data_IF_075268125742
#
_entry.id   IF_075268125742
#
_cell.length_a   1.000
_cell.length_b   1.000
_cell.length_c   1.000
_cell.angle_alpha   90.00
_cell.angle_beta   90.00
_cell.angle_gamma   90.00
#
_symmetry.space_group_name_H-M   'P 1'
#
loop_
_entity.id
_entity.type
_entity.pdbx_description
1 polymer ?
#
# COMPACT_ATOMS: atom_id res chain seq x y z
N UNK A 1 23.48 6.12 4.91
CA UNK A 1 24.20 5.59 6.44
C UNK A 1 22.70 5.44 7.43
N UNK A 2 21.91 6.76 7.08
CA UNK A 2 20.65 6.35 7.95
C UNK A 2 20.27 4.56 8.00
N UNK A 3 20.09 4.65 6.96
CA UNK A 3 19.38 2.80 6.66
C UNK A 3 20.23 2.00 7.70
N UNK A 4 21.24 2.20 7.25
CA UNK A 4 22.25 1.24 7.71
C UNK A 4 22.35 0.68 9.55
N UNK A 5 22.08 1.96 10.36
CA UNK A 5 21.55 2.12 11.67
C UNK A 5 20.04 1.64 12.04
N UNK A 6 19.34 2.02 11.44
CA UNK A 6 17.86 1.14 11.65
C UNK A 6 17.68 -0.78 11.19
N UNK A 7 19.04 -0.54 10.16
CA UNK A 7 18.61 -2.65 9.76
C UNK A 7 19.61 -2.86 10.96
N UNK A 8 20.53 -2.65 11.40
CA UNK A 8 21.06 -2.93 12.75
C UNK A 8 20.82 -3.15 13.88
N UNK A 9 19.86 -2.12 14.24
CA UNK A 9 19.18 -2.40 14.94
C UNK A 9 17.70 -3.57 15.03
N UNK A 10 16.72 -3.40 13.93
CA UNK A 10 15.99 -4.22 14.19
C UNK A 10 16.48 -5.66 13.93
N UNK A 11 17.83 -6.11 13.45
CA UNK A 11 18.67 -7.33 13.45
C UNK A 11 19.29 -7.71 14.59
N UNK A 12 19.14 -6.34 15.50
CA UNK A 12 20.08 -6.93 17.02
C UNK A 12 18.27 -7.03 17.73
N UNK A 13 17.17 -6.94 17.23
CA UNK A 13 15.72 -6.96 17.80
C UNK A 13 15.75 -8.59 17.44
N UNK A 14 15.45 -8.94 16.35
CA UNK A 14 15.48 -9.97 15.79
C UNK A 14 16.78 -11.21 16.45
N UNK A 15 18.06 -10.97 16.54
CA UNK A 15 18.78 -11.50 17.28
C UNK A 15 18.33 -12.07 18.60
N UNK A 16 17.99 -11.42 19.39
CA UNK A 16 17.76 -11.23 20.83
C UNK A 16 16.04 -11.83 20.71
N UNK A 17 15.44 -11.95 19.96
CA UNK A 17 13.77 -12.09 20.77
C UNK A 17 14.40 -13.82 19.23
N UNK A 18 14.81 -13.60 18.45
CA UNK A 18 15.01 -15.19 17.70
C UNK A 18 13.23 -14.90 15.92
N UNK A 19 12.81 -13.57 16.63
CA UNK A 19 11.86 -13.34 15.65
C UNK A 19 11.70 -11.82 15.82
N UNK A 20 11.38 -10.78 14.44
CA UNK A 20 11.11 -9.46 14.95
C UNK A 20 9.81 -8.97 14.84
N UNK A 21 8.90 -8.76 15.73
CA UNK A 21 8.01 -8.31 15.98
C UNK A 21 7.39 -6.60 15.92
N UNK A 22 6.14 -6.48 15.54
CA UNK A 22 6.20 -5.17 15.24
C UNK A 22 6.03 -4.47 16.58
N UNK A 23 5.50 -5.19 17.97
CA UNK A 23 5.73 -4.64 18.88
C UNK A 23 7.05 -4.61 19.99
N UNK A 24 8.45 -5.33 19.45
CA UNK A 24 8.99 -5.36 19.78
C UNK A 24 9.89 -4.03 19.50
N UNK A 25 9.43 -4.19 17.90
CA UNK A 25 10.16 -2.55 17.30
C UNK A 25 9.47 -1.28 18.55
N UNK A 26 8.03 -1.32 18.49
CA UNK A 26 7.56 -0.15 19.55
C UNK A 26 8.21 0.18 20.44
N UNK A 27 7.85 -1.60 20.88
CA UNK A 27 8.58 -1.09 22.67
C UNK A 27 9.62 -0.63 22.91
N UNK A 28 10.66 -1.02 21.80
CA UNK A 28 12.21 -0.51 21.60
C UNK A 28 12.31 0.99 21.28
N UNK A 29 11.33 1.36 20.36
CA UNK A 29 11.09 2.82 19.54
C UNK A 29 10.38 3.76 20.72
N UNK A 30 10.23 3.18 21.99
CA UNK A 30 9.70 4.36 22.97
C UNK A 30 10.67 5.18 23.39
N UNK A 31 11.81 4.76 23.89
CA UNK A 31 13.36 5.38 24.52
C UNK A 31 13.39 6.32 23.36
N UNK A 32 13.37 8.04 24.02
CA UNK A 32 14.05 9.11 23.14
C UNK A 32 14.90 8.40 22.87
N UNK A 33 16.32 8.13 23.05
CA UNK A 33 17.46 7.73 22.66
C UNK A 33 17.41 6.52 22.34
N UNK A 34 16.62 5.65 21.37
CA UNK A 34 16.70 4.52 20.17
C UNK A 34 16.63 5.47 19.20
N UNK A 35 17.34 4.64 18.51
CA UNK A 35 17.53 5.46 17.01
C UNK A 35 16.14 5.42 16.19
N UNK A 36 15.44 4.60 17.00
CA UNK A 36 14.00 4.13 16.25
C UNK A 36 13.18 5.06 16.61
N UNK A 37 13.17 5.45 17.39
CA UNK A 37 12.24 6.63 18.25
C UNK A 37 11.47 7.70 17.27
N UNK A 38 12.33 8.47 16.30
CA UNK A 38 11.49 9.92 15.94
C UNK A 38 10.91 8.81 14.21
N UNK A 39 10.81 7.40 13.89
CA UNK A 39 10.43 6.67 13.31
C UNK A 39 8.75 7.09 13.40
N UNK A 40 8.44 7.19 14.28
CA UNK A 40 7.17 6.62 15.32
C UNK A 40 6.28 7.93 15.01
N UNK A 41 5.05 8.03 15.49
CA UNK A 41 3.93 9.04 15.57
C UNK A 41 3.78 9.08 17.34
N UNK A 42 4.22 9.50 18.52
CA UNK A 42 3.74 9.24 19.69
C UNK A 42 2.92 10.34 20.26
N UNK A 43 2.41 11.30 19.68
CA UNK A 43 1.09 12.14 19.77
C UNK A 43 -0.52 11.21 19.45
N UNK A 44 -0.36 10.90 20.06
CA UNK A 44 -1.52 9.59 20.25
C UNK A 44 -3.04 10.33 19.01
N UNK A 45 -3.29 11.58 19.49
CA UNK A 45 -4.08 12.68 18.36
C UNK A 45 -3.77 12.42 17.05
N UNK A 46 -2.69 12.98 16.72
CA UNK A 46 -2.33 12.80 15.49
C UNK A 46 -2.13 11.21 15.01
N UNK A 47 -1.95 10.04 15.06
CA UNK A 47 -1.50 9.05 15.28
C UNK A 47 -3.19 8.67 14.99
N UNK A 48 -4.26 8.64 16.13
CA UNK A 48 -5.73 8.42 15.63
C UNK A 48 -6.08 8.96 14.21
N UNK A 49 -5.73 10.06 14.21
CA UNK A 49 -6.20 10.85 12.89
C UNK A 49 -5.86 10.66 11.74
N UNK A 50 -4.57 10.38 11.77
CA UNK A 50 -3.83 9.32 10.28
C UNK A 50 -4.05 7.89 10.49
N UNK A 51 -4.43 7.23 11.17
CA UNK A 51 -5.51 5.85 11.26
C UNK A 51 -6.75 5.78 10.69
N UNK A 52 -7.91 6.56 11.18
CA UNK A 52 -8.92 7.15 10.88
C UNK A 52 -8.61 7.25 9.01
N UNK A 53 -7.64 7.96 8.72
CA UNK A 53 -7.88 8.52 7.19
C UNK A 53 -7.48 6.85 6.38
N UNK A 54 -6.55 5.80 7.25
CA UNK A 54 -6.34 5.01 6.26
C UNK A 54 -7.67 4.44 6.58
N UNK A 55 -8.69 3.92 7.71
CA UNK A 55 -9.74 3.51 7.72
C UNK A 55 -10.71 3.87 6.96
N UNK A 56 -10.72 5.20 6.35
CA UNK A 56 -11.77 5.63 5.14
C UNK A 56 -11.36 5.00 4.10
N UNK A 57 -9.88 5.19 3.74
CA UNK A 57 -9.04 4.93 2.19
C UNK A 57 -9.77 3.02 2.00
N UNK A 58 -9.71 2.28 3.25
CA UNK A 58 -10.14 0.79 3.57
C UNK A 58 -11.71 0.97 2.88
N UNK A 59 -12.45 1.53 3.49
CA UNK A 59 -14.00 1.40 3.58
C UNK A 59 -14.13 2.09 2.23
N UNK A 60 -13.70 2.77 1.58
CA UNK A 60 -14.09 3.73 0.07
C UNK A 60 -13.73 2.15 -0.79
N UNK A 61 -12.43 1.37 -0.74
CA UNK A 61 -12.26 0.18 -1.63
C UNK A 61 -12.90 -1.08 -1.76
N UNK A 62 -13.76 -1.00 -0.61
CA UNK A 62 -14.42 -1.88 -0.25
C UNK A 62 -15.59 -1.84 -1.17
N UNK A 63 -16.09 -0.69 -2.00
CA UNK A 63 -17.44 -0.54 -2.58
C UNK A 63 -17.04 -0.86 -3.97
N UNK A 64 -18.01 -1.97 -4.49
CA UNK A 64 -17.96 -2.67 -6.03
C UNK A 64 -19.37 -2.47 -6.15
N UNK A 65 -18.88 -2.24 -7.87
CA UNK A 65 -20.47 -1.73 -8.64
C UNK A 65 -20.36 -3.50 -9.47
N UNK A 66 -21.49 -3.31 -10.21
CA UNK A 66 -21.28 -4.24 -11.27
C UNK A 66 -20.96 -3.72 -12.63
N UNK A 67 -20.00 -4.13 -13.24
CA UNK A 67 -19.74 -3.61 -14.66
C UNK A 67 -19.58 -4.83 -15.29
N UNK A 68 -20.21 -4.93 -16.73
CA UNK A 68 -20.30 -5.88 -17.67
C UNK A 68 -19.67 -4.99 -19.12
N UNK A 69 -18.18 -6.14 -18.96
CA UNK A 69 -17.43 -5.59 -20.20
C UNK A 69 -18.14 -6.08 -21.49
N UNK A 70 -17.74 -5.61 -22.58
CA UNK A 70 -18.30 -4.82 -23.70
C UNK A 70 -18.01 -6.91 -24.38
N UNK A 71 -17.59 -7.06 -24.32
CA UNK A 71 -16.94 -8.86 -24.53
C UNK A 71 -17.21 -10.13 -23.63
N UNK A 72 -17.60 -9.49 -22.37
CA UNK A 72 -17.95 -11.09 -21.50
C UNK A 72 -19.43 -11.32 -21.16
N UNK A 73 -19.29 -12.58 -21.24
CA UNK A 73 -20.34 -13.16 -20.92
C UNK A 73 -21.14 -12.86 -19.26
N UNK A 74 -20.04 -12.44 -18.56
CA UNK A 74 -20.38 -12.78 -16.98
C UNK A 74 -20.63 -10.81 -16.50
N UNK A 75 -21.20 -10.50 -15.57
CA UNK A 75 -20.79 -9.46 -14.76
C UNK A 75 -19.85 -9.92 -13.77
N UNK A 76 -18.79 -9.10 -13.90
CA UNK A 76 -17.64 -9.05 -13.01
C UNK A 76 -18.13 -7.37 -12.03
N UNK A 77 -17.81 -7.57 -10.67
CA UNK A 77 -17.45 -6.50 -9.78
C UNK A 77 -16.34 -5.53 -9.58
N UNK A 78 -16.47 -4.47 -10.20
CA UNK A 78 -15.37 -3.48 -9.94
C UNK A 78 -15.14 -2.37 -9.10
N UNK A 79 -14.41 -1.90 -8.45
CA UNK A 79 -14.31 -0.79 -7.50
C UNK A 79 -15.28 0.29 -7.95
N UNK A 80 -16.01 0.53 -7.42
CA UNK A 80 -16.78 1.84 -7.19
C UNK A 80 -15.98 3.29 -7.33
N UNK A 81 -14.65 3.01 -6.83
CA UNK A 81 -14.07 4.44 -6.95
C UNK A 81 -12.78 4.19 -7.11
N UNK A 82 -11.73 4.87 -7.96
CA UNK A 82 -10.42 4.34 -8.21
C UNK A 82 -9.52 5.35 -7.87
N UNK A 83 -8.01 4.63 -6.78
CA UNK A 83 -7.46 6.03 -6.75
C UNK A 83 -6.39 7.03 -7.90
N UNK A 84 -6.49 8.03 -7.84
CA UNK A 84 -5.49 8.32 -9.05
C UNK A 84 -4.64 9.38 -8.53
N UNK A 85 -3.41 8.75 -7.48
CA UNK A 85 -2.81 9.78 -6.61
C UNK A 85 -3.01 10.45 -5.73
N UNK A 86 -2.17 11.27 -5.43
CA UNK A 86 -2.21 12.13 -4.52
C UNK A 86 -2.48 13.51 -5.23
N UNK A 87 -3.09 14.72 -4.47
CA UNK A 87 -3.63 16.40 -4.73
C UNK A 87 -1.97 16.69 -4.16
N UNK A 88 -1.72 18.29 -4.51
CA UNK A 88 -0.83 19.39 -4.37
C UNK A 88 -0.93 19.34 -2.49
N UNK A 89 -1.48 18.88 -1.78
CA UNK A 89 -1.81 18.83 -0.02
C UNK A 89 -1.36 17.73 0.15
N UNK A 90 -1.06 16.74 -0.97
CA UNK A 90 -0.84 15.32 -0.28
C UNK A 90 -1.71 14.29 0.33
N UNK A 91 -2.83 14.96 -0.47
CA UNK A 91 -4.00 14.09 0.55
C UNK A 91 -4.61 13.25 -1.24
N UNK A 92 -4.67 11.88 -0.61
CA UNK A 92 -5.48 10.89 -1.48
C UNK A 92 -6.93 11.13 -2.18
N UNK A 93 -6.40 10.90 -3.72
CA UNK A 93 -7.98 11.54 -4.30
C UNK A 93 -8.69 10.08 -4.54
N UNK A 94 -9.66 10.22 -5.06
CA UNK A 94 -10.33 8.93 -5.01
C UNK A 94 -11.14 9.41 -6.25
N UNK A 95 -11.91 8.66 -7.41
CA UNK A 95 -12.40 9.09 -8.51
C UNK A 95 -13.75 7.83 -9.33
N UNK A 96 -15.18 8.13 -9.06
CA UNK A 96 -16.05 7.61 -9.68
C UNK A 96 -15.31 6.55 -10.65
N UNK A 97 -15.04 4.96 -11.19
CA UNK A 97 -14.29 4.44 -12.04
C UNK A 97 -15.85 5.00 -13.43
N UNK A 98 -17.02 5.45 -13.39
CA UNK A 98 -17.49 6.13 -14.73
C UNK A 98 -16.98 7.18 -15.13
N UNK A 99 -16.05 8.24 -14.28
CA UNK A 99 -15.71 9.27 -14.73
C UNK A 99 -13.52 9.47 -15.69
N UNK A 100 -13.17 7.83 -14.57
CA UNK A 100 -11.95 7.80 -15.03
C UNK A 100 -12.10 7.24 -16.37
N UNK A 101 -12.92 6.17 -16.53
CA UNK A 101 -12.84 5.94 -17.79
C UNK A 101 -13.34 6.70 -18.87
N UNK A 102 -13.90 7.93 -18.45
CA UNK A 102 -14.33 9.07 -19.73
C UNK A 102 -13.32 9.67 -19.77
N UNK A 103 -12.20 10.28 -18.59
CA UNK A 103 -11.27 11.21 -18.68
C UNK A 103 -9.94 10.57 -18.81
N UNK A 104 -9.14 11.07 -20.32
CA UNK A 104 -7.80 10.26 -19.99
C UNK A 104 -6.78 10.76 -19.40
N UNK A 105 -7.13 11.67 -18.93
CA UNK A 105 -5.78 12.11 -17.81
C UNK A 105 -6.21 11.51 -16.30
N UNK A 106 -7.22 11.31 -15.86
CA UNK A 106 -7.95 10.66 -14.78
C UNK A 106 -7.40 9.18 -15.17
N UNK A 107 -7.70 8.38 -16.46
CA UNK A 107 -7.10 7.47 -16.66
C UNK A 107 -5.71 6.77 -16.55
N UNK A 108 -5.17 7.88 -17.23
CA UNK A 108 -3.20 7.67 -17.04
C UNK A 108 -3.09 7.52 -15.76
N UNK A 109 -3.28 8.64 -14.92
CA UNK A 109 -2.75 8.80 -13.22
C UNK A 109 -3.33 7.16 -13.00
N UNK A 110 -4.70 6.61 -13.43
CA UNK A 110 -4.87 5.60 -12.37
C UNK A 110 -3.93 4.13 -12.99
N UNK A 111 -3.66 3.92 -14.16
CA UNK A 111 -2.51 3.35 -14.87
C UNK A 111 -1.12 3.29 -14.32
N UNK A 112 -1.14 5.02 -14.41
CA UNK A 112 0.30 4.87 -13.43
C UNK A 112 0.94 4.35 -12.31
N UNK A 113 -0.21 4.76 -11.52
CA UNK A 113 -0.17 3.95 -9.87
C UNK A 113 -0.29 2.61 -10.28
N UNK A 114 -1.05 2.05 -11.08
CA UNK A 114 -1.36 0.48 -11.13
C UNK A 114 0.42 -0.25 -11.59
N UNK A 115 1.20 0.69 -12.38
CA UNK A 115 2.28 0.18 -13.09
C UNK A 115 3.53 0.48 -11.71
N UNK A 116 3.53 1.45 -11.30
CA UNK A 116 4.33 1.82 -9.70
C UNK A 116 4.14 0.30 -9.08
N UNK A 117 2.66 -0.08 -8.83
CA UNK A 117 2.26 -1.25 -7.83
C UNK A 117 3.19 -2.58 -8.39
N UNK A 118 2.71 -2.80 -9.25
CA UNK A 118 3.15 -4.14 -10.89
C UNK A 118 5.18 -3.95 -10.55
N UNK A 119 5.73 -2.92 -10.57
CA UNK A 119 7.03 -2.61 -10.68
C UNK A 119 7.79 -2.72 -8.96
N UNK A 120 6.84 -2.02 -8.01
CA UNK A 120 7.08 -2.40 -6.64
C UNK A 120 7.09 -4.18 -6.19
N UNK A 121 5.77 -4.50 -6.69
CA UNK A 121 5.74 -5.90 -6.56
C UNK A 121 7.00 -6.89 -7.02
N UNK A 122 7.57 -6.57 -8.75
CA UNK A 122 8.65 -7.00 -8.68
C UNK A 122 9.65 -6.87 -8.41
N UNK A 123 10.14 -5.77 -8.05
CA UNK A 123 11.40 -5.30 -6.54
C UNK A 123 11.13 -6.19 -5.26
N UNK A 124 10.01 -6.26 -4.87
CA UNK A 124 9.57 -7.11 -3.42
C UNK A 124 10.02 -8.51 -3.84
N UNK A 125 9.45 -9.29 -4.70
CA UNK A 125 9.55 -10.72 -4.57
C UNK A 125 10.45 -11.36 -6.07
N UNK A 126 11.14 -10.34 -6.79
CA UNK A 126 12.45 -11.07 -7.92
C UNK A 126 13.68 -11.83 -7.17
N UNK A 127 13.57 -11.43 -5.98
CA UNK A 127 14.58 -12.13 -5.20
C UNK A 127 14.05 -13.80 -4.39
N UNK A 128 13.07 -14.06 -4.42
CA UNK A 128 12.04 -15.36 -4.32
C UNK A 128 11.71 -15.89 -4.91
N UNK A 129 11.34 -15.74 -6.30
CA UNK A 129 10.77 -16.10 -7.62
C UNK A 129 10.77 -15.38 -8.63
N UNK A 130 10.65 -16.81 -9.60
CA UNK A 130 10.66 -15.92 -10.99
C UNK A 130 8.49 -15.38 -10.92
N UNK A 131 8.68 -14.44 -10.96
CA UNK A 131 7.37 -13.49 -10.97
C UNK A 131 6.58 -13.79 -12.77
N UNK A 132 7.33 -13.81 -13.35
CA UNK A 132 6.52 -14.48 -14.80
C UNK A 132 5.71 -15.37 -14.41
N UNK A 133 6.50 -16.40 -14.04
CA UNK A 133 5.66 -18.03 -13.89
C UNK A 133 4.55 -17.85 -12.57
N UNK A 134 5.02 -17.10 -11.68
CA UNK A 134 4.09 -17.08 -10.56
C UNK A 134 2.57 -16.54 -11.04
N UNK A 135 2.70 -15.12 -11.83
CA UNK A 135 1.31 -14.93 -12.51
C UNK A 135 0.75 -15.49 -13.81
N UNK A 136 0.92 -15.82 -14.22
CA UNK A 136 0.65 -17.29 -15.11
C UNK A 136 -0.42 -17.77 -14.18
N UNK A 137 -0.10 -19.10 -13.08
CA UNK A 137 -0.67 -19.62 -12.34
C UNK A 137 -2.01 -18.56 -11.87
N UNK A 138 -1.75 -17.18 -11.41
CA UNK A 138 -2.61 -16.05 -10.40
C UNK A 138 -3.87 -16.01 -11.39
N UNK A 139 -3.30 -15.79 -12.94
CA UNK A 139 -4.28 -14.92 -14.02
C UNK A 139 -5.00 -16.26 -14.70
N UNK A 140 -4.45 -17.68 -14.69
CA UNK A 140 -5.00 -18.84 -15.03
C UNK A 140 -6.74 -19.09 -13.85
N UNK A 141 -6.52 -18.74 -12.80
CA UNK A 141 -7.10 -18.97 -11.67
C UNK A 141 -8.87 -18.24 -11.77
#
# INVERSE_FOLDING_TARGET
>A
MVNATIEKELRALHSRDGVLTCEAVVKEARAKSSPLHDYFTWDDSRAAERYRLIEAGRLIATVRIEYTPKKATQVVYAPAFIPTGTNSEGKRQYYPVEEVTKNDFLREKALADARSEMEGTRARYSHLVDLLELSTEVFAA
#
